data_IF_563296141687
#
_entry.id   IF_563296141687
#
_cell.length_a   1.000
_cell.length_b   1.000
_cell.length_c   1.000
_cell.angle_alpha   90.00
_cell.angle_beta   90.00
_cell.angle_gamma   90.00
#
_symmetry.space_group_name_H-M   'P 1'
#
loop_
_entity.id
_entity.type
_entity.pdbx_description
1 polymer ?
#
# COMPACT_ATOMS: atom_id res chain seq x y z
N UNK A 1 -12.43 2.62 0.85
CA UNK A 1 -13.23 2.21 2.14
C UNK A 1 -14.24 1.78 1.19
N UNK A 2 -14.58 1.86 0.61
CA UNK A 2 -16.12 0.39 -0.04
C UNK A 2 -15.69 -0.42 -0.07
N UNK A 3 -14.23 -1.00 -0.15
CA UNK A 3 -14.08 -2.19 -0.69
C UNK A 3 -13.24 -2.92 1.18
N UNK A 4 -13.51 -1.96 2.05
CA UNK A 4 -12.88 -2.73 3.44
C UNK A 4 -11.35 -2.55 3.88
N UNK A 5 -10.55 -2.21 2.69
CA UNK A 5 -8.83 -2.58 2.77
C UNK A 5 -8.35 -1.64 3.28
N UNK A 6 -8.85 -0.29 3.92
CA UNK A 6 -7.69 0.96 4.65
C UNK A 6 -7.55 0.40 5.72
N UNK A 7 -7.44 -0.63 6.21
CA UNK A 7 -6.63 -0.92 7.51
C UNK A 7 -5.62 -1.90 6.92
N UNK A 8 -5.35 -2.65 5.64
CA UNK A 8 -4.88 -3.96 5.42
C UNK A 8 -3.27 -3.96 5.46
N UNK A 9 -2.83 -2.35 5.71
CA UNK A 9 -1.42 -2.31 5.18
C UNK A 9 -0.66 -2.85 4.04
N UNK A 10 -0.45 -4.34 3.86
CA UNK A 10 0.35 -5.03 2.89
C UNK A 10 0.11 -5.94 3.14
N UNK A 11 -1.32 -6.22 3.39
CA UNK A 11 -1.62 -7.76 3.44
C UNK A 11 -2.72 -7.55 2.18
N UNK A 12 -2.10 -7.90 0.84
CA UNK A 12 -3.40 -7.50 -0.44
C UNK A 12 -2.22 -8.23 -1.58
N UNK A 13 -2.81 -8.07 -2.23
CA UNK A 13 -2.26 -9.09 -3.75
C UNK A 13 -2.99 -8.17 -5.08
N UNK A 14 -2.40 -8.03 -5.93
CA UNK A 14 -2.28 -7.68 -7.02
C UNK A 14 -2.05 -8.52 -8.41
N UNK A 15 -3.32 -8.87 -9.14
CA UNK A 15 -3.29 -9.62 -10.21
C UNK A 15 -3.40 -8.92 -11.39
N UNK A 16 -2.99 -9.18 -12.71
CA UNK A 16 -3.74 -8.45 -14.16
C UNK A 16 -3.82 -9.74 -15.42
N UNK A 17 -5.09 -9.69 -15.86
CA UNK A 17 -5.16 -10.75 -17.15
C UNK A 17 -5.11 -9.72 -18.08
N UNK A 18 -4.28 -10.60 -19.14
CA UNK A 18 -3.92 -10.11 -20.64
C UNK A 18 -4.65 -11.32 -21.40
N UNK A 19 -4.28 -11.30 -22.95
CA UNK A 19 -4.94 -11.95 -23.80
C UNK A 19 -5.58 -11.27 -24.62
N UNK A 20 -5.57 -12.10 -26.04
CA UNK A 20 -6.30 -11.39 -27.33
C UNK A 20 -7.72 -11.11 -27.09
N UNK A 21 -8.54 -10.32 -27.98
CA UNK A 21 -9.34 -9.68 -27.57
C UNK A 21 -10.24 -11.07 -27.43
N UNK A 22 -11.54 -11.09 -26.78
CA UNK A 22 -12.66 -12.10 -26.65
C UNK A 22 -12.41 -13.55 -26.87
N UNK A 23 -11.12 -13.45 -25.61
CA UNK A 23 -11.02 -14.75 -25.46
C UNK A 23 -11.78 -15.25 -23.59
N UNK A 24 -12.41 -14.54 -23.31
CA UNK A 24 -13.12 -14.66 -22.15
C UNK A 24 -11.99 -14.35 -21.10
N UNK A 25 -11.80 -13.31 -20.43
CA UNK A 25 -11.01 -12.76 -19.44
C UNK A 25 -11.48 -12.39 -18.19
N UNK A 26 -12.93 -11.37 -18.90
CA UNK A 26 -13.71 -11.57 -17.97
C UNK A 26 -14.34 -12.08 -16.77
N UNK A 27 -14.94 -13.10 -18.04
CA UNK A 27 -15.65 -14.38 -17.39
C UNK A 27 -14.96 -15.00 -16.54
N UNK A 28 -12.96 -15.03 -17.25
CA UNK A 28 -12.28 -16.28 -16.26
C UNK A 28 -12.39 -15.16 -15.08
N UNK A 29 -12.21 -13.94 -14.82
CA UNK A 29 -11.83 -13.46 -13.55
C UNK A 29 -12.98 -13.27 -12.55
N UNK A 30 -14.09 -13.13 -13.12
CA UNK A 30 -15.59 -13.35 -12.34
C UNK A 30 -15.94 -14.81 -11.86
N UNK A 31 -15.37 -15.69 -12.62
CA UNK A 31 -15.35 -17.13 -12.21
C UNK A 31 -14.85 -17.81 -10.98
N UNK A 32 -13.47 -17.07 -10.96
CA UNK A 32 -12.30 -17.22 -10.10
C UNK A 32 -12.08 -16.78 -9.19
N UNK A 33 -12.58 -14.88 -8.95
CA UNK A 33 -12.22 -14.37 -8.30
C UNK A 33 -13.52 -13.48 -7.53
N UNK A 34 -14.77 -14.00 -8.15
CA UNK A 34 -16.18 -13.79 -7.85
C UNK A 34 -16.19 -12.14 -8.05
N UNK A 35 -15.74 -11.77 -9.29
CA UNK A 35 -16.14 -9.93 -9.68
C UNK A 35 -17.04 -9.67 -10.28
N UNK A 36 -17.65 -8.69 -10.83
CA UNK A 36 -18.84 -8.48 -11.92
C UNK A 36 -18.04 -7.48 -13.00
N UNK A 37 -17.00 -7.67 -13.51
CA UNK A 37 -16.60 -7.12 -14.67
C UNK A 37 -17.66 -7.43 -15.80
N UNK A 38 -17.91 -6.45 -16.86
CA UNK A 38 -19.17 -6.77 -17.90
C UNK A 38 -18.08 -7.70 -18.68
N UNK A 39 -19.13 -8.81 -19.13
CA UNK A 39 -18.83 -10.06 -20.07
C UNK A 39 -19.77 -9.39 -21.39
N UNK A 40 -19.05 -9.98 -22.66
CA UNK A 40 -19.54 -9.95 -24.11
C UNK A 40 -20.69 -10.50 -23.83
N UNK A 41 -22.01 -10.40 -24.85
CA UNK A 41 -23.14 -10.98 -25.28
C UNK A 41 -22.86 -10.89 -26.14
N UNK A 42 -22.40 -12.66 -26.77
CA UNK A 42 -22.57 -13.63 -27.52
C UNK A 42 -23.53 -13.41 -28.74
N UNK A 43 -24.95 -12.92 -28.55
CA UNK A 43 -25.75 -12.38 -28.95
C UNK A 43 -26.10 -11.40 -29.41
N UNK A 44 -25.42 -10.55 -29.39
CA UNK A 44 -25.15 -9.37 -29.89
C UNK A 44 -23.74 -9.54 -31.04
N UNK A 45 -23.07 -10.44 -31.13
CA UNK A 45 -21.96 -10.44 -32.16
C UNK A 45 -20.33 -10.20 -30.85
N UNK A 46 -20.04 -10.74 -32.00
CA UNK A 46 -18.26 -10.50 -31.36
C UNK A 46 -17.50 -8.86 -31.41
N UNK A 47 -17.72 -8.51 -30.32
CA UNK A 47 -17.31 -6.67 -29.85
C UNK A 47 -16.56 -6.54 -28.87
N UNK A 48 -15.80 -5.50 -29.05
CA UNK A 48 -14.87 -5.23 -27.74
C UNK A 48 -15.86 -4.83 -26.58
N UNK A 49 -15.67 -5.65 -25.76
CA UNK A 49 -16.21 -5.57 -24.53
C UNK A 49 -15.48 -4.53 -23.13
N UNK A 50 -14.18 -4.96 -23.11
CA UNK A 50 -13.62 -3.96 -22.31
C UNK A 50 -12.93 -3.01 -22.70
N UNK A 51 -12.83 -2.26 -22.36
CA UNK A 51 -12.09 -0.65 -22.52
C UNK A 51 -11.15 0.09 -21.70
N UNK A 52 -10.06 0.22 -21.56
CA UNK A 52 -9.06 0.45 -20.72
C UNK A 52 -8.42 -0.82 -19.94
N UNK A 53 -8.42 -0.45 -18.82
CA UNK A 53 -7.97 -1.52 -17.41
C UNK A 53 -9.21 -0.94 -16.24
N UNK A 54 -9.84 -2.41 -16.00
CA UNK A 54 -10.91 -2.24 -15.24
C UNK A 54 -10.62 -2.59 -13.63
N UNK A 55 -10.42 -2.26 -12.77
CA UNK A 55 -9.92 -2.65 -11.44
C UNK A 55 -11.30 -3.17 -10.33
N UNK A 56 -11.27 -4.23 -9.90
CA UNK A 56 -11.97 -4.99 -8.78
C UNK A 56 -11.10 -5.43 -7.71
N UNK A 57 -12.26 -5.68 -6.90
CA UNK A 57 -11.81 -6.60 -5.65
C UNK A 57 -12.13 -8.07 -5.67
N UNK A 58 -11.63 -8.88 -5.42
CA UNK A 58 -11.97 -10.25 -4.97
C UNK A 58 -12.91 -10.49 -4.18
N UNK A 59 -14.14 -11.21 -4.30
CA UNK A 59 -15.16 -11.30 -3.25
C UNK A 59 -14.57 -12.06 -1.82
N UNK A 60 -13.61 -12.70 -1.71
CA UNK A 60 -13.59 -13.82 -0.92
C UNK A 60 -12.18 -13.75 -0.78
N UNK A 61 -11.29 -12.67 -0.90
CA UNK A 61 -9.73 -12.67 -0.54
C UNK A 61 -9.16 -11.24 -0.80
N UNK A 62 -8.82 -10.31 0.03
CA UNK A 62 -7.76 -9.04 -0.26
C UNK A 62 -6.55 -9.33 -1.63
N UNK A 63 -7.79 -9.21 -2.67
CA UNK A 63 -6.74 -9.61 -4.19
C UNK A 63 -7.10 -7.97 -4.79
N UNK A 64 -6.70 -7.72 -5.19
CA UNK A 64 -6.84 -6.95 -6.28
C UNK A 64 -6.86 -7.22 -7.74
N UNK A 65 -7.91 -7.16 -8.37
CA UNK A 65 -7.94 -7.84 -9.98
C UNK A 65 -7.87 -6.85 -11.01
N UNK A 66 -7.31 -6.65 -11.96
CA UNK A 66 -7.51 -5.99 -13.39
C UNK A 66 -7.98 -6.40 -14.47
N UNK A 67 -8.85 -6.10 -14.93
CA UNK A 67 -9.40 -6.37 -16.35
C UNK A 67 -8.90 -5.81 -17.29
N UNK A 68 -7.56 -6.37 -18.18
CA UNK A 68 -7.35 -5.27 -18.77
C UNK A 68 -7.71 -5.74 -20.24
N UNK A 69 -7.90 -4.32 -21.60
CA UNK A 69 -8.14 -4.58 -22.68
C UNK A 69 -7.66 -5.80 -23.55
N UNK A 70 -8.45 -6.77 -24.27
CA UNK A 70 -7.91 -7.20 -24.92
C UNK A 70 -7.03 -6.92 -25.92
N UNK A 71 -5.63 -7.43 -26.75
CA UNK A 71 -5.23 -6.86 -27.42
C UNK A 71 -5.64 -7.61 -28.96
N UNK A 72 -5.51 -7.28 -30.01
CA UNK A 72 -5.07 -7.59 -31.27
C UNK A 72 -6.58 -7.66 -31.35
N UNK A 73 -7.41 -6.12 -31.49
CA UNK A 73 -8.87 -6.33 -31.74
C UNK A 73 -9.06 -5.44 -33.15
N UNK A 74 -9.96 -5.76 -33.75
CA UNK A 74 -10.05 -5.26 -35.23
C UNK A 74 -10.01 -4.01 -35.11
N UNK A 75 -11.03 -3.27 -34.20
CA UNK A 75 -11.63 -2.02 -33.89
C UNK A 75 -10.11 -0.54 -33.21
N UNK A 76 -9.25 -1.42 -33.24
CA UNK A 76 -8.56 -0.49 -32.91
C UNK A 76 -6.87 -0.13 -34.04
N UNK A 77 -6.58 -1.04 -35.09
CA UNK A 77 -5.66 -1.14 -35.54
C UNK A 77 -4.04 -1.02 -35.12
N UNK A 78 -3.13 -0.73 -35.75
CA UNK A 78 -1.77 -0.92 -34.99
C UNK A 78 -1.28 0.00 -34.05
N UNK A 79 -2.56 0.69 -33.04
CA UNK A 79 -2.14 1.09 -31.74
C UNK A 79 -1.06 0.71 -30.67
N UNK A 80 -0.15 0.19 -31.07
CA UNK A 80 0.99 -0.69 -29.62
C UNK A 80 0.97 0.17 -28.95
N UNK A 81 0.78 1.31 -28.53
CA UNK A 81 1.04 2.74 -27.63
C UNK A 81 0.32 2.27 -26.39
N UNK A 82 -0.96 1.83 -26.81
CA UNK A 82 -1.66 1.55 -25.87
C UNK A 82 -1.22 0.29 -25.22
N UNK A 83 -1.49 -0.68 -25.78
CA UNK A 83 -1.09 -2.05 -25.45
C UNK A 83 0.42 -1.87 -24.46
N UNK A 84 0.94 -1.19 -24.92
CA UNK A 84 2.90 -1.16 -24.32
C UNK A 84 2.28 -0.68 -23.15
N UNK A 85 1.62 0.71 -22.99
CA UNK A 85 1.52 1.51 -21.52
C UNK A 85 0.41 0.38 -20.68
N UNK A 86 -0.29 -0.22 -21.40
CA UNK A 86 -1.27 -1.11 -20.51
C UNK A 86 -0.25 -2.58 -19.73
N UNK A 87 0.55 -3.01 -20.46
CA UNK A 87 1.81 -3.92 -20.13
C UNK A 87 2.36 -3.52 -19.07
N UNK A 88 2.92 -1.77 -19.81
CA UNK A 88 3.88 -1.41 -18.31
C UNK A 88 2.99 -1.07 -16.76
N UNK A 89 1.88 -0.67 -17.33
CA UNK A 89 1.20 -0.40 -15.51
C UNK A 89 1.17 -1.38 -14.91
N UNK A 90 0.31 -2.74 -16.07
CA UNK A 90 -0.21 -3.86 -15.17
C UNK A 90 1.62 -4.49 -14.47
N UNK A 91 2.84 -4.79 -15.24
CA UNK A 91 3.73 -5.03 -14.42
C UNK A 91 4.33 -4.28 -13.05
N UNK A 92 4.19 -2.87 -13.21
CA UNK A 92 4.73 -1.76 -12.21
C UNK A 92 3.22 -2.21 -11.12
N UNK A 93 2.46 -2.64 -11.19
CA UNK A 93 1.32 -2.58 -10.12
C UNK A 93 1.28 -4.18 -9.60
N UNK A 94 1.07 -4.49 -10.49
CA UNK A 94 0.58 -6.62 -10.54
C UNK A 94 1.28 -7.19 -9.53
N UNK A 95 1.45 -8.41 -8.89
CA UNK A 95 2.41 -9.66 -8.77
C UNK A 95 1.85 -10.59 -9.72
N UNK A 96 1.18 -10.77 -9.90
CA UNK A 96 0.76 -11.91 -11.19
C UNK A 96 0.37 -11.44 -12.62
N UNK A 97 1.01 -11.70 -13.48
CA UNK A 97 0.30 -11.47 -14.71
C UNK A 97 -0.70 -12.73 -15.15
N UNK A 98 -1.85 -12.76 -15.48
CA UNK A 98 -2.56 -13.99 -15.86
C UNK A 98 -2.30 -14.07 -17.56
N UNK A 99 -1.63 -14.66 -18.28
CA UNK A 99 -1.87 -14.68 -19.82
C UNK A 99 -3.08 -15.32 -19.86
N UNK A 100 -4.01 -15.30 -20.46
CA UNK A 100 -5.36 -16.26 -20.88
C UNK A 100 -5.42 -16.59 -22.11
N UNK A 101 -5.20 -17.95 -23.12
CA UNK A 101 -4.84 -18.24 -24.19
C UNK A 101 -5.71 -19.16 -24.63
N UNK A 102 -5.68 -19.73 -25.95
CA UNK A 102 -6.44 -21.29 -26.21
C UNK A 102 -5.26 -21.92 -26.26
N UNK A 103 -5.93 -23.41 -26.38
CA UNK A 103 -4.98 -24.40 -26.66
C UNK A 103 -4.20 -24.65 -28.00
N UNK A 104 -4.99 -24.07 -28.65
CA UNK A 104 -4.51 -23.96 -29.92
C UNK A 104 -3.89 -22.95 -30.64
N UNK A 105 -3.58 -22.21 -29.91
CA UNK A 105 -2.64 -20.94 -30.25
C UNK A 105 -1.16 -21.28 -29.48
N UNK A 106 -0.91 -22.40 -28.76
CA UNK A 106 0.28 -22.86 -28.32
C UNK A 106 1.32 -23.16 -29.27
N UNK A 107 2.43 -22.80 -29.60
CA UNK A 107 3.19 -22.88 -30.89
C UNK A 107 3.18 -21.96 -32.17
N UNK A 108 2.04 -21.11 -32.42
CA UNK A 108 1.93 -20.35 -33.03
C UNK A 108 3.30 -18.95 -33.33
N UNK A 109 3.95 -19.03 -34.23
CA UNK A 109 4.58 -18.35 -34.15
C UNK A 109 4.69 -16.89 -34.11
N UNK A 110 3.48 -16.64 -34.73
CA UNK A 110 3.09 -15.29 -35.22
C UNK A 110 1.79 -15.03 -34.57
N UNK A 111 1.17 -15.77 -33.11
CA UNK A 111 0.43 -15.10 -32.26
C UNK A 111 0.15 -14.17 -31.71
N UNK A 112 -0.93 -13.35 -31.59
CA UNK A 112 -0.91 -12.01 -30.58
C UNK A 112 -0.33 -12.28 -29.09
N UNK A 113 -0.25 -13.54 -28.56
CA UNK A 113 0.38 -13.30 -27.28
C UNK A 113 2.33 -13.15 -27.40
N UNK A 114 2.85 -13.93 -28.96
CA UNK A 114 4.16 -13.71 -28.51
C UNK A 114 4.49 -12.18 -28.34
N UNK A 115 4.26 -11.20 -29.12
CA UNK A 115 4.13 -9.62 -29.75
C UNK A 115 3.48 -9.38 -27.82
N UNK A 116 2.69 -9.75 -27.29
CA UNK A 116 2.35 -9.17 -26.12
C UNK A 116 3.32 -9.63 -25.15
N UNK A 117 4.29 -11.09 -25.13
CA UNK A 117 4.86 -10.83 -24.28
C UNK A 117 6.55 -10.06 -24.38
N UNK A 118 6.19 -9.64 -26.15
CA UNK A 118 7.69 -9.06 -25.89
C UNK A 118 7.29 -7.73 -25.59
N UNK A 119 6.27 -7.30 -25.72
CA UNK A 119 6.13 -5.86 -25.21
C UNK A 119 5.89 -6.15 -23.35
N UNK A 120 5.71 -7.02 -23.01
CA UNK A 120 5.82 -7.42 -21.15
C UNK A 120 7.47 -7.42 -21.41
N UNK A 121 8.44 -7.97 -21.64
CA UNK A 121 9.44 -8.29 -21.36
C UNK A 121 10.26 -7.22 -21.55
N UNK A 122 9.67 -6.06 -22.61
CA UNK A 122 10.83 -4.63 -22.86
C UNK A 122 9.74 -4.14 -21.59
N UNK A 123 9.02 -3.89 -21.27
CA UNK A 123 8.50 -3.16 -20.23
C UNK A 123 9.16 -3.37 -19.27
N UNK A 124 9.16 -4.75 -18.49
CA UNK A 124 10.32 -4.80 -17.16
C UNK A 124 11.80 -4.60 -17.60
N UNK A 125 12.03 -4.53 -18.62
CA UNK A 125 13.56 -3.96 -18.60
C UNK A 125 14.01 -2.51 -18.55
N UNK A 126 12.73 -1.75 -18.68
CA UNK A 126 12.51 -0.85 -18.91
C UNK A 126 12.05 -0.10 -17.45
N UNK A 127 11.34 -0.73 -16.49
CA UNK A 127 11.23 -0.46 -14.97
C UNK A 127 12.33 -1.03 -14.38
N UNK A 128 13.35 -1.74 -14.86
CA UNK A 128 14.32 -2.55 -13.71
C UNK A 128 15.93 -1.70 -13.72
N UNK A 129 16.06 -0.70 -13.05
CA UNK A 129 17.14 0.29 -13.31
C UNK A 129 17.94 0.19 -12.39
N UNK A 130 17.38 -0.26 -11.38
CA UNK A 130 19.13 -0.36 -9.87
C UNK A 130 18.60 -1.59 -8.95
N UNK A 131 18.59 -2.97 -9.47
CA UNK A 131 19.21 -3.51 -8.52
C UNK A 131 18.02 -4.67 -7.94
N UNK A 132 17.13 -3.63 -7.65
CA UNK A 132 16.15 -4.28 -6.49
C UNK A 132 14.69 -4.82 -7.25
N UNK A 133 14.49 -5.70 -8.62
CA UNK A 133 13.11 -5.41 -9.10
C UNK A 133 12.52 -7.04 -8.20
N UNK A 134 11.15 -6.25 -7.95
CA UNK A 134 10.29 -7.83 -7.47
C UNK A 134 9.95 -8.58 -8.85
N UNK A 135 10.58 -9.83 -8.55
CA UNK A 135 9.56 -10.81 -9.98
C UNK A 135 8.23 -10.76 -9.57
N UNK A 136 7.71 -11.13 -11.06
CA UNK A 136 6.49 -11.18 -11.87
C UNK A 136 6.05 -12.61 -12.02
N UNK A 137 5.32 -13.03 -11.47
CA UNK A 137 4.54 -14.83 -12.19
C UNK A 137 3.78 -14.45 -13.21
N UNK A 138 3.88 -15.05 -14.41
CA UNK A 138 3.41 -15.35 -15.33
C UNK A 138 2.76 -16.72 -15.10
N UNK A 139 1.22 -16.42 -15.02
CA UNK A 139 0.60 -17.23 -14.87
C UNK A 139 -0.69 -17.32 -16.07
N UNK A 140 0.23 -18.40 -17.22
CA UNK A 140 -0.62 -19.07 -18.32
C UNK A 140 -1.98 -20.13 -18.07
N UNK A 141 -3.00 -19.61 -18.17
CA UNK A 141 -4.44 -19.96 -18.50
C UNK A 141 -4.73 -20.67 -19.61
N UNK A 142 -4.38 -22.01 -20.09
CA UNK A 142 -4.80 -22.67 -21.14
C UNK A 142 -6.23 -22.65 -21.29
N UNK A 143 -6.85 -22.32 -21.99
CA UNK A 143 -8.40 -22.65 -22.35
C UNK A 143 -9.04 -23.48 -23.69
N UNK A 144 -9.68 -24.24 -23.34
CA UNK A 144 -10.40 -25.16 -24.25
C UNK A 144 -9.66 -26.30 -24.21
N UNK A 145 -9.09 -26.51 -22.77
CA UNK A 145 -7.72 -27.87 -23.22
C UNK A 145 -8.43 -29.31 -22.68
N UNK A 146 -8.01 -29.77 -23.53
CA UNK A 146 -8.86 -30.88 -24.25
C UNK A 146 -7.99 -32.46 -23.46
N UNK A 147 -6.58 -32.42 -22.70
CA UNK A 147 -5.73 -33.42 -22.39
C UNK A 147 -4.91 -34.12 -23.22
N UNK A 148 -5.36 -33.99 -24.99
CA UNK A 148 -4.66 -34.51 -25.76
C UNK A 148 -3.09 -34.43 -26.09
N UNK A 149 -2.90 -32.98 -25.31
CA UNK A 149 -1.58 -33.17 -25.41
C UNK A 149 -1.26 -32.44 -23.48
N UNK A 150 -0.23 -33.37 -22.59
CA UNK A 150 -0.26 -33.32 -21.82
C UNK A 150 0.78 -31.87 -21.25
N UNK A 151 -0.06 -31.02 -20.64
CA UNK A 151 0.09 -29.77 -19.91
C UNK A 151 1.50 -29.38 -19.76
N UNK A 152 2.68 -30.33 -19.12
CA UNK A 152 4.10 -30.22 -19.24
C UNK A 152 4.91 -30.02 -20.33
N UNK A 153 4.06 -30.49 -21.63
CA UNK A 153 4.51 -30.34 -23.01
C UNK A 153 4.70 -29.07 -23.59
N UNK A 154 2.90 -28.73 -23.50
CA UNK A 154 2.25 -27.18 -23.06
C UNK A 154 3.70 -26.02 -22.34
N UNK A 155 3.68 -26.46 -21.04
CA UNK A 155 5.02 -25.88 -20.33
C UNK A 155 6.28 -25.66 -21.16
N UNK A 156 6.99 -26.46 -20.97
CA UNK A 156 7.96 -26.66 -21.91
C UNK A 156 8.35 -25.90 -23.45
N UNK A 157 6.95 -25.97 -24.02
CA UNK A 157 6.94 -25.06 -24.76
C UNK A 157 7.02 -23.75 -25.26
N UNK A 158 5.93 -23.42 -23.92
CA UNK A 158 5.71 -22.00 -23.43
C UNK A 158 7.47 -21.61 -23.00
N UNK A 159 8.02 -22.21 -21.92
CA UNK A 159 9.35 -22.06 -21.69
C UNK A 159 10.54 -21.48 -22.72
N UNK A 160 10.43 -22.53 -23.72
CA UNK A 160 10.79 -22.00 -24.82
C UNK A 160 10.82 -20.79 -25.62
N UNK A 161 9.74 -20.86 -25.60
CA UNK A 161 9.54 -19.72 -26.59
C UNK A 161 9.76 -17.97 -25.67
N UNK A 162 9.68 -17.97 -24.12
CA UNK A 162 9.42 -17.08 -23.57
C UNK A 162 11.07 -16.85 -23.63
N UNK A 163 11.90 -17.53 -23.60
CA UNK A 163 13.75 -17.71 -23.78
C UNK A 163 13.94 -17.21 -25.13
N UNK A 164 13.19 -17.38 -25.95
CA UNK A 164 13.62 -16.72 -27.72
C UNK A 164 12.81 -15.56 -27.19
N UNK A 165 11.82 -15.14 -26.97
CA UNK A 165 11.54 -13.97 -27.20
C UNK A 165 12.51 -13.12 -26.36
N UNK A 166 12.83 -13.54 -24.95
CA UNK A 166 13.93 -12.89 -23.81
C UNK A 166 15.21 -12.62 -24.91
N UNK A 167 15.78 -13.76 -25.47
CA UNK A 167 17.15 -13.72 -26.30
C UNK A 167 17.18 -12.87 -27.41
N UNK A 168 16.12 -12.34 -27.95
CA UNK A 168 15.80 -11.25 -28.90
C UNK A 168 15.50 -9.93 -29.07
N UNK A 169 15.22 -9.72 -27.57
CA UNK A 169 15.03 -8.22 -27.10
C UNK A 169 16.50 -7.60 -26.66
N UNK A 170 16.55 -5.88 -27.28
CA UNK A 170 17.74 -5.52 -27.08
C UNK A 170 16.93 -5.04 -25.38
N UNK A 171 18.62 -5.23 -24.68
CA UNK A 171 18.87 -5.45 -23.62
C UNK A 171 19.59 -4.20 -23.42
N UNK A 172 19.56 -3.27 -22.32
CA UNK A 172 20.66 -2.23 -21.73
C UNK A 172 21.87 -2.64 -21.42
N UNK A 173 23.18 -2.51 -21.60
CA UNK A 173 24.04 -2.68 -20.97
C UNK A 173 24.83 -3.67 -19.99
N UNK A 174 24.03 -3.08 -19.19
CA UNK A 174 23.96 -3.51 -17.88
C UNK A 174 23.17 -4.52 -17.10
N UNK A 175 21.97 -4.64 -17.90
CA UNK A 175 21.31 -6.31 -18.04
C UNK A 175 21.70 -7.29 -19.04
N UNK A 176 22.94 -6.72 -20.10
CA UNK A 176 23.16 -8.09 -20.75
C UNK A 176 22.79 -9.60 -20.71
N UNK A 177 23.84 -9.69 -19.22
CA UNK A 177 23.85 -10.51 -18.90
C UNK A 177 22.56 -11.32 -17.91
N UNK A 178 21.75 -11.03 -17.75
CA UNK A 178 20.57 -11.67 -16.85
C UNK A 178 19.51 -12.55 -17.48
N UNK A 179 19.12 -13.68 -16.98
CA UNK A 179 18.15 -14.36 -17.63
C UNK A 179 16.97 -14.14 -17.53
N UNK A 180 16.17 -14.28 -18.24
CA UNK A 180 14.50 -14.59 -17.47
C UNK A 180 13.88 -14.96 -16.39
N UNK A 181 14.83 -15.94 -15.87
CA UNK A 181 14.40 -16.23 -14.67
C UNK A 181 14.80 -14.99 -13.64
N UNK A 182 15.73 -14.59 -13.54
CA UNK A 182 15.63 -13.68 -12.51
C UNK A 182 14.56 -12.62 -12.43
N UNK A 183 13.85 -12.41 -13.38
CA UNK A 183 12.53 -11.42 -13.43
C UNK A 183 11.29 -12.49 -13.42
N UNK A 184 11.20 -13.43 -13.79
CA UNK A 184 9.64 -13.68 -13.63
C UNK A 184 9.85 -15.56 -13.35
N UNK A 185 9.12 -15.58 -12.87
CA UNK A 185 8.51 -17.04 -12.53
C UNK A 185 7.53 -17.34 -13.51
N UNK A 186 7.32 -18.87 -13.31
CA UNK A 186 6.11 -19.21 -14.42
C UNK A 186 5.09 -20.24 -13.78
N UNK A 187 3.94 -20.48 -14.33
CA UNK A 187 3.44 -21.57 -13.52
C UNK A 187 1.74 -21.45 -14.75
N UNK A 188 1.48 -22.79 -15.06
CA UNK A 188 0.60 -23.14 -16.39
C UNK A 188 -0.20 -23.99 -15.75
N UNK A 189 -1.07 -23.56 -16.04
CA UNK A 189 -2.76 -24.37 -15.69
C UNK A 189 -3.82 -24.54 -17.02
N UNK A 190 -4.07 -25.80 -16.97
CA UNK A 190 -5.58 -26.04 -18.19
C UNK A 190 -6.84 -26.12 -17.72
N UNK A 191 -7.87 -25.26 -18.47
CA UNK A 191 -9.36 -24.71 -18.09
C UNK A 191 -9.83 -25.89 -19.29
N UNK A 192 -10.92 -26.90 -18.84
CA UNK A 192 -11.63 -27.14 -20.26
C UNK A 192 -12.54 -26.44 -20.93
N UNK A 193 -13.15 -26.70 -21.89
CA UNK A 193 -13.53 -26.24 -22.83
C UNK A 193 -15.35 -25.68 -21.73
N UNK A 194 -15.44 -24.37 -21.29
CA UNK A 194 -16.96 -24.11 -20.76
C UNK A 194 -17.98 -24.08 -21.60
N UNK A 195 -18.00 -23.71 -22.94
CA UNK A 195 -19.54 -23.95 -24.03
C UNK A 195 -19.86 -25.38 -23.76
N UNK A 196 -19.00 -26.56 -23.70
CA UNK A 196 -18.69 -28.10 -23.78
C UNK A 196 -19.26 -28.72 -22.47
N UNK A 197 -18.29 -28.78 -22.10
CA UNK A 197 -18.11 -29.06 -20.34
C UNK A 197 -18.22 -28.26 -19.15
N UNK A 198 -19.49 -27.25 -19.03
CA UNK A 198 -19.70 -26.18 -17.84
C UNK A 198 -19.17 -26.88 -16.44
N UNK A 199 -19.71 -28.11 -16.27
CA UNK A 199 -19.27 -28.48 -14.88
C UNK A 199 -18.08 -28.91 -14.80
N UNK A 200 -17.34 -29.86 -15.31
CA UNK A 200 -15.37 -29.38 -15.35
C UNK A 200 -15.08 -28.22 -15.43
N UNK A 201 -15.49 -27.49 -16.48
CA UNK A 201 -14.90 -26.04 -15.96
C UNK A 201 -14.88 -25.48 -14.38
N UNK A 202 -16.17 -25.36 -14.18
CA UNK A 202 -16.41 -24.97 -12.66
C UNK A 202 -15.77 -26.02 -11.91
N UNK A 203 -15.43 -27.01 -11.37
CA UNK A 203 -14.54 -28.16 -10.53
C UNK A 203 -13.21 -27.43 -10.62
N UNK A 204 -12.53 -27.40 -12.34
CA UNK A 204 -11.43 -26.84 -12.13
C UNK A 204 -11.16 -25.36 -12.25
N UNK A 205 -12.04 -24.41 -11.94
CA UNK A 205 -11.52 -23.13 -11.73
C UNK A 205 -12.05 -23.10 -10.44
N UNK A 206 -12.83 -23.90 -9.56
CA UNK A 206 -13.05 -24.10 -8.12
C UNK A 206 -11.85 -25.00 -7.42
N UNK A 207 -11.36 -25.68 -8.23
CA UNK A 207 -9.38 -25.96 -7.80
C UNK A 207 -8.41 -24.86 -7.87
N UNK A 208 -9.07 -24.09 -9.09
CA UNK A 208 -7.80 -22.94 -9.32
C UNK A 208 -7.69 -21.39 -8.52
N UNK A 209 -9.34 -21.74 -8.07
CA UNK A 209 -9.53 -20.51 -6.52
C UNK A 209 -8.75 -20.91 -5.61
N UNK A 210 -8.41 -22.03 -4.93
CA UNK A 210 -7.39 -22.55 -3.66
C UNK A 210 -6.36 -22.34 -4.06
N UNK A 211 -5.68 -22.13 -5.24
CA UNK A 211 -4.16 -22.01 -5.38
C UNK A 211 -3.99 -20.11 -5.35
N UNK A 212 -5.15 -19.31 -5.19
CA UNK A 212 -5.14 -18.27 -4.95
C UNK A 212 -5.10 -17.98 -3.49
N UNK A 213 -6.07 -18.92 -3.18
CA UNK A 213 -6.43 -18.55 -1.46
C UNK A 213 -6.03 -19.24 -0.48
N UNK A 214 -5.94 -20.70 -0.74
CA UNK A 214 -5.09 -21.31 0.20
C UNK A 214 -3.32 -21.22 0.38
N UNK A 215 -2.87 -20.66 1.63
CA UNK A 215 -1.07 -20.58 1.66
C UNK A 215 -0.96 -22.30 1.69
N UNK A 216 -1.73 -23.36 2.08
CA UNK A 216 -0.66 -24.35 1.99
C UNK A 216 -0.78 -25.19 0.82
N UNK A 217 -1.72 -24.83 -0.29
CA UNK A 217 -1.38 -25.40 -1.96
C UNK A 217 -0.14 -25.64 -2.22
N UNK A 218 0.25 -26.50 -2.25
CA UNK A 218 1.44 -26.67 -2.99
C UNK A 218 1.70 -25.51 -4.62
N UNK A 219 0.56 -25.16 -5.18
CA UNK A 219 0.90 -24.33 -6.34
C UNK A 219 0.15 -23.12 -5.84
N UNK A 220 0.28 -22.52 -4.58
CA UNK A 220 0.37 -21.54 -4.54
C UNK A 220 0.98 -20.57 -4.67
N UNK A 221 -0.16 -19.20 -5.30
CA UNK A 221 0.36 -18.65 -6.64
C UNK A 221 0.97 -17.00 -5.77
N UNK A 222 1.04 -16.81 -4.97
CA UNK A 222 1.76 -14.96 -4.44
C UNK A 222 2.65 -15.77 -3.73
N UNK A 223 4.18 -15.43 -3.83
CA UNK A 223 5.10 -15.26 -3.36
C UNK A 223 5.51 -13.87 -2.65
N UNK A 224 6.45 -14.13 -1.71
CA UNK A 224 6.95 -12.98 -0.89
C UNK A 224 7.58 -11.57 -2.14
N UNK A 225 8.42 -12.09 -3.03
CA UNK A 225 9.50 -12.07 -3.95
C UNK A 225 7.80 -11.12 -5.00
N UNK A 226 7.54 -11.51 -5.17
CA UNK A 226 6.19 -10.87 -5.92
C UNK A 226 5.85 -9.47 -5.86
N UNK A 227 5.25 -9.04 -4.30
CA UNK A 227 4.55 -8.35 -3.70
C UNK A 227 5.41 -6.84 -3.88
N UNK A 228 4.67 -5.85 -4.21
CA UNK A 228 5.49 -4.56 -4.73
C UNK A 228 5.39 -3.58 -3.46
N UNK A 229 5.12 -3.96 -2.08
CA UNK A 229 5.95 -3.67 -1.52
C UNK A 229 5.01 -2.35 -0.87
N UNK A 230 4.10 -1.88 -1.58
CA UNK A 230 3.05 -0.49 -1.37
C UNK A 230 1.94 -0.97 -0.47
N UNK A 231 2.11 0.13 0.37
CA UNK A 231 0.28 -0.23 1.09
C UNK A 231 -0.81 0.24 0.79
N UNK A 232 -1.79 -0.58 0.55
CA UNK A 232 -3.24 -0.24 0.63
C UNK A 232 -3.33 0.93 0.21
N UNK A 233 -3.35 1.65 1.21
CA UNK A 233 -3.94 3.15 0.97
C UNK A 233 -2.88 4.31 0.44
N UNK A 234 -1.98 4.02 0.53
CA UNK A 234 -1.50 4.54 -1.08
C UNK A 234 -1.24 4.24 -1.89
N UNK A 235 -1.94 2.83 -2.73
CA UNK A 235 -1.86 2.19 -3.84
C UNK A 235 -2.74 2.81 -5.11
N UNK A 236 -3.39 3.57 -4.65
CA UNK A 236 -4.70 4.79 -5.74
C UNK A 236 -3.22 5.19 -6.44
N UNK A 237 -2.72 6.00 -5.03
CA UNK A 237 -1.64 7.32 -5.40
C UNK A 237 -0.60 7.13 -6.41
N UNK A 238 0.57 5.49 -6.16
CA UNK A 238 1.04 4.96 -7.02
C UNK A 238 0.92 4.03 -8.11
N UNK A 239 -0.62 3.85 -8.10
CA UNK A 239 -1.23 3.33 -9.58
C UNK A 239 -1.35 4.58 -10.07
N UNK A 240 -1.76 6.10 -9.71
CA UNK A 240 -1.86 7.18 -10.45
C UNK A 240 -0.71 7.91 -11.12
N UNK A 241 0.37 7.73 -10.20
CA UNK A 241 1.94 8.29 -10.47
C UNK A 241 2.39 7.27 -11.88
N UNK A 242 2.19 6.10 -12.03
CA UNK A 242 2.42 5.28 -12.43
C UNK A 242 2.22 5.83 -14.06
N UNK A 243 0.72 5.75 -14.05
CA UNK A 243 -0.15 6.16 -15.51
C UNK A 243 0.51 7.24 -15.24
N UNK A 244 0.69 8.49 -15.02
CA UNK A 244 0.96 10.05 -15.17
C UNK A 244 2.29 10.14 -16.07
N UNK A 245 3.56 9.07 -15.16
CA UNK A 245 4.44 8.93 -16.03
C UNK A 245 4.57 8.44 -16.62
N UNK A 246 3.76 7.14 -17.22
CA UNK A 246 3.83 6.43 -18.45
C UNK A 246 2.98 7.60 -19.33
N UNK A 247 2.40 8.48 -19.43
CA UNK A 247 2.02 9.04 -19.99
C UNK A 247 2.86 10.86 -20.69
N UNK A 248 3.79 11.04 -19.77
CA UNK A 248 4.71 12.14 -19.85
C UNK A 248 5.78 11.21 -20.44
N UNK A 249 5.98 10.30 -19.96
CA UNK A 249 7.19 9.27 -20.94
C UNK A 249 7.56 9.58 -22.08
N UNK A 250 6.15 9.00 -23.34
CA UNK A 250 6.42 9.19 -24.42
C UNK A 250 6.23 10.21 -24.80
N UNK A 251 6.22 11.35 -24.37
CA UNK A 251 6.25 12.89 -24.14
C UNK A 251 7.92 13.68 -24.18
N UNK A 252 8.21 13.06 -23.54
CA UNK A 252 9.49 13.40 -22.89
C UNK A 252 10.73 12.59 -22.81
N UNK A 253 10.79 11.33 -23.27
CA UNK A 253 11.69 10.36 -22.91
C UNK A 253 12.29 10.04 -21.94
N UNK A 254 11.66 10.48 -20.77
CA UNK A 254 11.78 10.35 -19.34
C UNK A 254 11.02 9.03 -18.93
N UNK A 255 12.14 8.12 -18.16
CA UNK A 255 11.97 6.13 -17.86
C UNK A 255 11.29 6.47 -16.65
N UNK A 256 10.77 5.39 -16.27
CA UNK A 256 9.53 5.01 -15.30
C UNK A 256 10.78 4.59 -14.14
N UNK A 257 11.07 5.49 -13.22
CA UNK A 257 11.98 4.39 -11.76
C UNK A 257 10.95 4.56 -10.95
N UNK A 258 10.72 3.42 -10.45
CA UNK A 258 9.87 2.85 -9.49
C UNK A 258 10.50 2.69 -7.75
N UNK A 259 11.94 2.59 -7.47
CA UNK A 259 12.24 2.92 -6.51
C UNK A 259 12.05 4.41 -5.98
N UNK A 260 12.72 5.27 -6.90
CA UNK A 260 12.28 6.60 -6.52
C UNK A 260 10.72 6.90 -6.43
N UNK A 261 9.49 6.42 -6.93
CA UNK A 261 8.12 6.38 -6.97
C UNK A 261 8.11 6.35 -5.51
N UNK A 262 7.94 4.85 -5.05
CA UNK A 262 7.91 4.68 -3.42
C UNK A 262 8.31 5.48 -2.53
N UNK A 263 9.46 5.98 -2.48
CA UNK A 263 9.88 6.58 -1.94
C UNK A 263 9.18 8.09 -1.70
N UNK A 264 8.80 8.59 -2.89
CA UNK A 264 8.10 9.80 -2.44
C UNK A 264 6.38 9.76 -2.08
N UNK A 265 5.95 8.52 -2.67
CA UNK A 265 4.69 8.24 -2.06
C UNK A 265 4.96 8.16 -0.77
N UNK A 266 6.19 7.07 0.20
CA UNK A 266 6.21 7.44 1.69
C UNK A 266 6.47 8.62 2.17
N UNK A 267 7.11 9.17 1.84
CA UNK A 267 7.00 10.96 1.73
C UNK A 267 5.85 11.79 1.78
N UNK A 268 4.87 11.81 1.02
CA UNK A 268 3.61 12.27 1.06
C UNK A 268 2.71 12.18 1.74
N UNK A 269 2.74 10.53 1.93
CA UNK A 269 1.71 9.51 2.87
C UNK A 269 2.57 10.53 3.52
N UNK A 270 3.53 9.81 4.63
CA UNK A 270 3.87 10.32 5.82
C UNK A 270 3.82 11.77 6.00
N UNK A 271 3.74 12.87 5.22
CA UNK A 271 3.34 14.11 5.71
C UNK A 271 1.33 14.03 5.80
N UNK A 272 0.80 13.47 5.28
CA UNK A 272 -0.72 13.64 5.39
C UNK A 272 -0.96 12.97 6.44
N UNK A 273 -0.76 11.71 7.21
CA UNK A 273 -0.80 11.25 8.34
C UNK A 273 -0.20 11.94 9.79
N UNK A 274 0.78 12.42 9.68
CA UNK A 274 1.85 13.77 10.26
C UNK A 274 0.78 14.86 10.18
N UNK A 275 0.55 15.20 9.49
CA UNK A 275 -1.10 16.59 9.97
C UNK A 275 -1.98 15.76 10.13
N UNK A 276 -2.55 15.06 10.13
CA UNK A 276 -3.92 13.97 10.84
C UNK A 276 -3.31 14.06 12.43
N UNK A 277 -2.34 13.44 12.64
CA UNK A 277 -1.89 13.29 13.95
C UNK A 277 -1.85 14.41 14.73
N UNK A 278 -0.67 15.64 14.05
CA UNK A 278 -1.32 17.02 14.89
C UNK A 278 -2.15 17.25 14.92
N UNK A 279 -3.57 17.67 14.21
CA UNK A 279 -4.67 17.98 14.10
C UNK A 279 -5.40 17.23 15.20
N UNK A 280 -5.34 15.71 15.26
CA UNK A 280 -6.36 15.44 16.72
C UNK A 280 -5.52 15.74 17.60
N UNK A 281 -4.15 15.32 17.84
CA UNK A 281 -3.41 16.05 18.91
C UNK A 281 -3.43 16.77 19.92
N UNK A 282 -3.87 18.33 18.80
CA UNK A 282 -4.68 19.83 19.28
C UNK A 282 -6.14 19.54 19.43
N UNK A 283 -6.40 18.84 18.88
CA UNK A 283 -8.21 18.86 19.76
C UNK A 283 -8.10 18.35 20.54
N UNK A 284 -7.09 17.12 20.83
CA UNK A 284 -6.91 16.36 22.22
C UNK A 284 -6.33 17.26 23.79
N UNK A 285 -5.90 18.38 23.41
CA UNK A 285 -5.12 19.43 24.61
C UNK A 285 -5.70 20.51 24.42
N UNK A 286 -6.72 20.55 23.41
CA UNK A 286 -7.18 21.75 23.89
C UNK A 286 -8.30 22.57 24.96
N UNK A 287 -8.97 21.55 25.61
CA UNK A 287 -9.84 21.45 26.93
C UNK A 287 -8.51 21.90 27.83
N UNK A 288 -7.82 21.50 27.75
CA UNK A 288 -6.35 21.47 29.30
C UNK A 288 -5.96 22.72 28.50
N UNK A 289 -5.43 22.67 27.27
CA UNK A 289 -4.85 24.39 27.15
C UNK A 289 -5.51 25.57 27.44
N UNK A 290 -7.36 25.46 27.01
CA UNK A 290 -8.22 26.43 27.83
C UNK A 290 -8.15 26.87 29.53
N UNK A 291 -7.76 26.00 30.09
CA UNK A 291 -7.93 26.30 31.52
C UNK A 291 -6.48 26.16 31.86
N UNK A 292 -5.42 26.23 31.37
CA UNK A 292 -4.28 26.73 31.48
C UNK A 292 -3.96 28.06 31.57
N UNK A 293 -4.71 28.31 30.06
CA UNK A 293 -4.53 29.49 29.59
C UNK A 293 -5.98 30.82 30.55
N UNK A 294 -6.76 30.41 31.04
CA UNK A 294 -7.29 30.60 31.58
C UNK A 294 -6.57 31.50 33.44
N UNK A 295 -5.41 30.53 33.56
CA UNK A 295 -4.85 30.97 35.00
C UNK A 295 -5.49 29.78 35.95
N UNK A 296 -6.01 28.68 35.10
CA UNK A 296 -6.13 27.48 36.44
C UNK A 296 -5.10 26.72 36.34
N UNK A 297 -4.76 26.01 37.54
CA UNK A 297 -3.67 24.88 37.80
C UNK A 297 -4.62 23.58 37.49
N UNK A 298 -4.41 22.82 36.46
CA UNK A 298 -4.82 21.28 36.45
C UNK A 298 -4.35 19.96 37.01
N UNK A 299 -4.78 19.68 37.63
CA UNK A 299 -4.45 18.06 38.25
C UNK A 299 -4.12 17.06 37.69
N UNK A 300 -3.17 16.46 37.35
CA UNK A 300 -3.09 15.42 36.82
C UNK A 300 -2.35 15.57 35.11
N UNK A 301 -2.24 17.22 35.18
CA UNK A 301 -1.53 17.80 33.90
C UNK A 301 -0.34 17.10 33.01
N UNK A 302 0.78 16.59 33.92
CA UNK A 302 1.66 15.14 33.17
C UNK A 302 1.15 14.33 32.44
N UNK A 303 0.14 13.64 33.18
CA UNK A 303 -0.43 12.01 32.63
C UNK A 303 -1.25 12.55 31.29
N UNK A 304 -2.09 13.70 31.36
CA UNK A 304 -2.40 14.21 30.19
C UNK A 304 -1.80 14.47 29.03
N UNK A 305 -0.64 15.18 29.16
CA UNK A 305 0.37 15.37 28.36
C UNK A 305 0.43 14.11 27.66
N UNK A 306 1.03 13.71 28.18
CA UNK A 306 1.25 11.54 27.92
C UNK A 306 0.53 11.34 27.38
N UNK A 307 -0.87 11.07 27.43
CA UNK A 307 -1.36 10.46 27.05
C UNK A 307 -2.17 11.00 25.75
N UNK A 308 -2.47 12.32 25.66
CA UNK A 308 -2.74 12.81 24.70
C UNK A 308 -1.16 13.00 23.44
N UNK A 309 0.09 12.94 23.50
CA UNK A 309 0.89 12.50 22.99
C UNK A 309 1.03 10.91 22.29
N UNK A 310 0.79 10.07 23.11
CA UNK A 310 0.65 8.94 23.09
C UNK A 310 -0.15 8.09 22.00
N UNK A 311 -1.90 8.72 22.55
CA UNK A 311 -2.71 8.84 21.19
C UNK A 311 -2.31 9.10 19.98
N UNK A 312 -1.38 10.17 19.50
CA UNK A 312 -1.40 10.90 18.33
C UNK A 312 -0.07 10.40 17.97
N UNK A 313 0.45 10.28 18.16
CA UNK A 313 1.85 9.10 18.08
C UNK A 313 1.27 7.79 17.44
N UNK A 314 0.81 7.21 18.58
CA UNK A 314 0.03 5.69 17.87
C UNK A 314 -1.11 5.82 16.56
N UNK A 315 -1.82 6.54 16.80
CA UNK A 315 -2.43 6.85 15.33
C UNK A 315 -2.01 7.11 14.11
N UNK A 316 -0.98 7.79 14.29
CA UNK A 316 0.96 7.76 13.53
C UNK A 316 1.09 6.47 12.97
N UNK A 317 1.55 6.11 14.21
CA UNK A 317 2.28 4.75 13.74
C UNK A 317 1.48 3.80 13.25
N UNK A 318 0.06 3.69 13.35
CA UNK A 318 -0.82 2.23 13.10
C UNK A 318 -0.47 2.54 11.49
N UNK A 319 -0.66 3.54 10.98
CA UNK A 319 -0.73 3.81 9.29
C UNK A 319 0.53 4.24 8.08
N UNK A 320 1.35 4.40 9.16
CA UNK A 320 3.06 5.01 8.92
C UNK A 320 3.54 4.05 8.85
N UNK A 321 3.84 3.11 9.79
CA UNK A 321 4.38 2.30 9.90
C UNK A 321 4.90 1.32 8.64
N UNK A 322 3.93 0.86 7.75
CA UNK A 322 3.95 0.32 6.39
C UNK A 322 4.54 0.95 5.21
N UNK A 323 5.12 2.15 5.69
CA UNK A 323 5.91 3.04 4.37
C UNK A 323 7.78 2.86 4.56
N UNK A 324 8.07 3.43 4.62
CA UNK A 324 9.56 3.17 4.16
C UNK A 324 10.36 3.37 5.55
N UNK A 325 11.32 2.77 6.25
CA UNK A 325 11.79 2.42 7.36
C UNK A 325 12.17 3.97 7.99
N UNK A 326 12.97 4.18 6.78
CA UNK A 326 13.98 5.96 7.40
C UNK A 326 13.15 7.30 7.04
N UNK A 327 11.63 6.74 6.43
CA UNK A 327 10.72 7.85 6.17
C UNK A 327 10.38 8.00 7.33
N UNK A 328 9.49 6.83 7.88
CA UNK A 328 8.69 6.48 8.76
C UNK A 328 9.55 7.19 10.28
N UNK A 329 10.57 6.84 10.53
CA UNK A 329 10.96 6.87 11.66
C UNK A 329 11.32 8.81 11.72
N UNK A 330 12.05 9.14 10.85
CA UNK A 330 12.75 10.63 10.83
C UNK A 330 10.75 11.69 10.61
N UNK A 331 9.99 11.32 10.15
CA UNK A 331 8.82 12.07 10.56
C UNK A 331 8.09 11.98 11.69
N UNK A 332 8.62 10.21 12.32
CA UNK A 332 7.55 10.01 13.76
C UNK A 332 8.67 10.97 14.57
N UNK A 333 9.53 11.12 14.42
CA UNK A 333 11.17 12.12 15.84
C UNK A 333 10.60 13.32 15.40
N UNK A 334 10.28 13.89 14.14
CA UNK A 334 9.85 15.40 14.14
C UNK A 334 8.45 15.41 14.65
N UNK A 335 7.65 14.74 14.49
CA UNK A 335 6.33 14.69 15.30
C UNK A 335 6.64 14.87 16.77
N UNK A 336 7.62 13.53 17.16
CA UNK A 336 7.40 13.69 19.20
C UNK A 336 7.84 15.17 19.29
N UNK A 337 9.34 15.48 18.43
CA UNK A 337 9.71 17.19 19.07
C UNK A 337 8.79 17.69 18.65
N UNK A 338 8.12 17.99 17.84
CA UNK A 338 6.57 19.11 17.88
C UNK A 338 6.02 19.31 18.41
N UNK A 339 5.40 17.75 19.29
CA UNK A 339 4.57 17.71 19.96
C UNK A 339 5.29 18.20 21.41
N UNK A 340 6.50 17.63 22.15
CA UNK A 340 7.18 18.31 23.12
C UNK A 340 7.56 19.89 23.14
N UNK A 341 7.32 20.55 22.01
CA UNK A 341 7.48 22.05 21.86
C UNK A 341 6.18 22.74 22.25
N UNK A 342 5.32 22.24 22.00
CA UNK A 342 4.07 22.77 22.22
C UNK A 342 3.60 22.35 23.18
N UNK A 343 3.70 20.78 24.09
CA UNK A 343 3.41 21.21 25.57
C UNK A 343 4.58 21.32 26.08
N UNK A 344 5.94 21.32 25.98
CA UNK A 344 6.63 22.25 26.89
C UNK A 344 5.97 24.07 27.18
N UNK A 345 5.15 24.49 26.02
CA UNK A 345 4.72 26.20 26.18
C UNK A 345 3.52 25.94 27.26
N UNK A 346 2.63 25.29 27.04
CA UNK A 346 1.50 24.62 28.27
C UNK A 346 2.15 24.28 29.54
N UNK A 347 3.06 23.60 29.53
CA UNK A 347 3.44 23.15 30.63
C UNK A 347 4.34 24.19 31.52
N UNK A 348 5.59 25.18 30.61
CA UNK A 348 5.50 26.73 31.63
C UNK A 348 4.77 27.19 32.09
N UNK A 349 3.55 27.58 31.42
CA UNK A 349 2.13 28.12 31.71
C UNK A 349 1.82 27.76 33.06
N UNK A 350 1.61 26.68 33.05
CA UNK A 350 0.70 25.82 34.18
C UNK A 350 2.03 25.89 35.48
N UNK A 351 3.25 25.95 35.28
CA UNK A 351 4.33 26.24 36.16
C UNK A 351 4.30 27.29 36.94
N UNK A 352 3.72 28.63 35.93
CA UNK A 352 3.34 30.09 36.63
C UNK A 352 2.05 30.08 37.04
N UNK A 353 1.21 29.29 36.66
CA UNK A 353 -0.21 29.91 37.69
C UNK A 353 -0.10 28.75 38.98
N UNK A 354 0.82 27.64 39.05
CA UNK A 354 1.05 27.25 40.38
C UNK A 354 1.86 27.92 41.17
N UNK A 355 3.06 28.27 40.72
CA UNK A 355 3.60 29.42 41.23
C UNK A 355 2.62 30.72 41.80
N UNK A 356 1.67 31.35 41.35
CA UNK A 356 1.01 32.49 41.85
C UNK A 356 0.12 31.90 42.38
N UNK A 357 -0.60 30.49 42.41
CA UNK A 357 -1.24 29.81 43.22
C UNK A 357 -0.67 29.95 44.77
N UNK A 358 0.63 29.27 45.01
CA UNK A 358 1.57 29.00 45.78
C UNK A 358 1.55 30.69 46.42
N UNK A 359 1.93 30.94 46.21
CA UNK A 359 1.78 32.47 46.52
C UNK A 359 0.64 33.51 47.20
N UNK A 360 -0.25 33.03 46.74
CA UNK A 360 -1.39 33.25 47.16
C UNK A 360 -2.42 32.69 48.26
N UNK A 361 -1.42 31.20 48.43
CA UNK A 361 -1.97 30.59 49.94
C UNK A 361 -0.78 30.78 50.81
N UNK A 362 0.79 31.27 50.43
CA UNK A 362 1.89 32.02 51.20
C UNK A 362 0.95 32.99 52.27
N UNK A 363 0.37 34.01 51.39
CA UNK A 363 0.17 34.95 51.53
C UNK A 363 -1.44 34.68 52.70
N UNK A 364 -2.17 34.04 52.57
CA UNK A 364 -3.41 33.82 52.85
C UNK A 364 -2.73 32.66 54.35
N UNK A 365 -2.14 32.01 54.49
CA UNK A 365 -1.57 31.39 55.86
C UNK A 365 -0.98 32.16 56.51
N UNK A 366 -0.11 33.14 56.03
CA UNK A 366 0.56 34.18 56.67
C UNK A 366 0.07 35.30 57.33
N UNK A 367 -1.31 35.75 57.16
CA UNK A 367 -2.34 36.55 57.38
C UNK A 367 -2.70 36.25 59.24
N UNK A 368 -3.17 35.05 59.86
CA UNK A 368 -3.01 35.07 60.78
C UNK A 368 -1.98 34.81 62.02
N UNK A 369 -0.83 34.46 60.94
CA UNK A 369 0.65 34.53 62.24
C UNK A 369 0.65 35.22 63.01
N UNK A 370 0.53 35.07 64.58
CA UNK A 370 1.33 36.04 65.63
C UNK A 370 1.83 35.36 66.27
N UNK A 371 2.84 35.91 67.13
CA UNK A 371 3.73 34.97 67.59
C UNK A 371 4.39 36.40 68.92
N UNK A 372 4.72 35.83 70.28
CA UNK A 372 4.76 36.52 70.81
C UNK A 372 6.45 36.55 71.29
N UNK A 373 7.21 36.11 69.80
CA UNK A 373 8.53 36.25 70.32
C UNK A 373 9.00 36.61 68.67
N UNK A 374 9.95 37.00 67.76
CA UNK A 374 10.57 37.04 66.71
C UNK A 374 11.16 35.61 65.86
N UNK A 375 11.46 35.01 66.95
CA UNK A 375 12.16 33.93 66.71
C UNK A 375 11.04 32.59 66.43
N UNK A 376 9.96 32.62 67.22
CA UNK A 376 9.14 31.64 67.11
C UNK A 376 7.92 32.17 65.88
N UNK A 377 7.95 33.38 65.19
CA UNK A 377 7.70 33.58 64.47
C UNK A 377 8.22 33.57 62.76
N UNK A 378 9.73 33.64 63.04
CA UNK A 378 10.41 33.03 62.32
C UNK A 378 10.52 31.55 61.57
N UNK A 379 10.56 30.81 62.76
CA UNK A 379 9.66 29.23 62.40
C UNK A 379 8.68 28.89 62.23
N UNK A 380 7.50 30.11 62.81
CA UNK A 380 6.03 29.21 61.80
C UNK A 380 6.36 29.46 60.53
N UNK A 381 6.84 30.86 60.13
CA UNK A 381 6.69 31.47 58.23
C UNK A 381 7.51 30.39 57.71
N UNK A 382 8.82 29.60 58.26
CA UNK A 382 10.05 29.06 58.06
C UNK A 382 8.64 27.54 57.63
N UNK A 383 8.35 27.01 58.64
CA UNK A 383 7.39 26.02 58.36
C UNK A 383 6.64 25.94 57.12
N UNK A 384 5.75 27.15 57.39
CA UNK A 384 4.79 27.50 56.21
C UNK A 384 5.39 27.54 55.08
N UNK A 385 6.59 28.21 54.90
CA UNK A 385 7.25 28.58 53.41
C UNK A 385 7.83 27.02 53.29
N UNK A 386 8.59 26.40 53.81
CA UNK A 386 9.13 24.78 53.35
C UNK A 386 7.60 23.86 52.97
N UNK A 387 6.58 23.56 53.76
CA UNK A 387 5.29 23.25 52.91
C UNK A 387 4.72 23.68 51.99
N UNK A 388 4.60 24.53 51.58
CA UNK A 388 4.10 25.47 50.25
C UNK A 388 5.03 25.10 49.01
N UNK A 389 6.26 24.68 49.52
CA UNK A 389 7.11 24.74 48.47
C UNK A 389 7.31 22.82 48.31
N UNK A 390 7.36 22.12 49.19
CA UNK A 390 6.68 20.72 49.16
C UNK A 390 5.44 20.90 48.28
N UNK A 391 4.37 21.10 48.81
CA UNK A 391 3.01 21.26 47.48
C UNK A 391 3.56 21.73 45.90
N UNK A 392 4.22 22.86 45.94
CA UNK A 392 4.58 22.99 44.58
C UNK A 392 5.51 22.26 43.98
N UNK A 393 6.36 21.62 44.77
CA UNK A 393 7.37 20.78 44.02
C UNK A 393 6.74 19.27 43.79
N UNK A 394 5.82 18.64 44.27
CA UNK A 394 5.12 17.19 44.44
C UNK A 394 3.67 17.74 43.15
N UNK A 395 3.04 18.91 43.09
CA UNK A 395 2.75 19.53 41.76
C UNK A 395 2.88 19.42 40.46
N UNK A 396 4.46 20.24 40.87
CA UNK A 396 5.26 20.62 39.20
C UNK A 396 5.91 19.26 38.89
N UNK A 397 6.46 18.15 39.64
CA UNK A 397 6.84 17.04 39.15
C UNK A 397 5.65 15.97 38.67
N UNK A 398 4.37 15.94 38.90
CA UNK A 398 3.33 15.56 37.69
C UNK A 398 3.31 13.88 37.95
N UNK A 399 3.39 13.88 39.76
CA UNK A 399 3.34 12.92 39.84
C UNK A 399 2.38 12.35 41.01
N UNK A 400 1.19 12.86 40.27
CA UNK A 400 -0.65 12.10 40.73
C UNK A 400 -1.20 12.76 39.13
#
# INVERSE_FOLDING_TARGET
>A
DSWGMSHDGRDYHTIAIFGSQSTGKSTLLNAIFGTEFPIMDASKGRRQTTLGIWMGKSANANILVMDVEGVDGQEQGEDKLVERRSALFSLATAEVLVINMHEVTIGLYNGANVELLKTVFEANLELSKDGETCKTLLFFVVRDYTGATPLIQHEDKLRSIMTTIWGGIKKPKHLENNSFSDYFDCMVVGLPPKPFMPEQFNEAVDKLRLRFTDTNDSNYVFKPCYHRGIPIDGFSHYASEIWASEHNAVLEDRTLDIPSQQVLLAEHRCMELSTEAKTKFKQSISATAAHVNSGKVVDGFGNLMEKARGEAITTFDISAKHYHLNIYTDMRDKLYTAFNEELAILFRLQLKNLAAKSAEQFDTRMKPVHADSVDLFMAKAESIRQNILQIFQEAACGRY
#
